data_IF_481018724780
#
_entry.id   IF_481018724780
#
_cell.length_a   1.000
_cell.length_b   1.000
_cell.length_c   1.000
_cell.angle_alpha   90.00
_cell.angle_beta   90.00
_cell.angle_gamma   90.00
#
_symmetry.space_group_name_H-M   'P 1'
#
loop_
_entity.id
_entity.type
_entity.pdbx_description
1 polymer ?
#
# COMPACT_ATOMS: atom_id res chain seq x y z
N UNK A 1 20.75 3.84 34.71
CA UNK A 1 19.71 4.25 33.62
C UNK A 1 19.04 2.80 33.06
N UNK A 2 18.00 2.43 33.49
CA UNK A 2 17.48 1.05 32.70
C UNK A 2 16.47 1.46 31.93
N UNK A 3 17.43 0.84 30.06
CA UNK A 3 16.16 1.18 28.79
C UNK A 3 15.09 0.42 29.25
N UNK A 4 14.37 1.25 29.03
CA UNK A 4 12.44 0.78 29.12
C UNK A 4 12.45 -0.30 28.26
N UNK A 5 12.12 -1.24 28.21
CA UNK A 5 12.40 -2.32 27.40
C UNK A 5 10.86 -2.33 26.86
N UNK A 6 11.21 -1.91 25.39
CA UNK A 6 9.94 -1.71 24.44
C UNK A 6 8.64 -2.84 24.66
N UNK A 7 7.68 -2.18 25.07
CA UNK A 7 6.51 -3.08 24.92
C UNK A 7 6.40 -3.70 23.30
N UNK A 8 6.14 -4.81 23.01
CA UNK A 8 5.09 -4.94 21.77
C UNK A 8 4.12 -3.97 21.66
N UNK A 9 4.16 -3.52 20.86
CA UNK A 9 3.27 -2.29 20.42
C UNK A 9 1.78 -2.98 20.00
N UNK A 10 0.87 -3.02 20.56
CA UNK A 10 -0.29 -3.04 19.55
C UNK A 10 -0.55 -2.05 18.67
N UNK A 11 -1.62 -2.48 17.53
CA UNK A 11 -1.63 -1.46 17.07
C UNK A 11 -2.48 -0.29 16.92
N UNK A 12 -3.12 -0.27 17.97
CA UNK A 12 -3.64 0.80 18.39
C UNK A 12 -2.92 1.61 18.98
N UNK A 13 -1.89 0.74 19.57
CA UNK A 13 -0.67 1.74 20.43
C UNK A 13 0.52 2.31 19.73
N UNK A 14 0.32 1.93 18.62
CA UNK A 14 1.84 2.32 17.86
C UNK A 14 2.45 3.56 17.73
N UNK A 15 0.59 4.71 17.54
CA UNK A 15 1.12 5.95 17.50
C UNK A 15 1.65 6.31 18.79
N UNK A 16 1.02 5.76 19.68
CA UNK A 16 1.16 6.44 21.31
C UNK A 16 2.85 6.03 21.93
N UNK A 17 3.04 4.63 21.29
CA UNK A 17 4.31 4.55 21.72
C UNK A 17 5.53 5.30 21.05
N UNK A 18 5.39 5.19 19.57
CA UNK A 18 6.23 6.29 19.18
C UNK A 18 6.25 7.88 19.30
N UNK A 19 5.30 8.26 19.96
CA UNK A 19 5.16 9.96 20.49
C UNK A 19 5.37 9.96 22.11
N UNK A 20 4.93 8.93 22.77
CA UNK A 20 5.03 8.82 24.07
C UNK A 20 5.75 9.52 24.71
N UNK A 21 7.29 9.94 24.59
CA UNK A 21 8.43 10.53 25.12
C UNK A 21 7.87 12.44 25.07
N UNK A 22 6.85 12.33 23.73
CA UNK A 22 5.89 13.62 23.99
C UNK A 22 5.05 14.11 24.55
N UNK A 23 4.06 13.26 25.45
CA UNK A 23 3.43 13.01 26.20
C UNK A 23 3.95 13.47 27.56
N UNK A 24 4.97 13.62 28.11
CA UNK A 24 5.72 13.66 28.74
C UNK A 24 5.34 15.27 29.63
N UNK A 25 5.65 15.53 30.74
CA UNK A 25 5.25 17.08 31.39
C UNK A 25 5.45 18.27 30.29
N UNK A 26 7.38 17.57 30.14
CA UNK A 26 8.10 18.49 29.38
C UNK A 26 7.43 18.88 27.41
N UNK A 27 6.81 17.96 27.23
CA UNK A 27 5.88 17.93 26.21
C UNK A 27 4.58 18.96 26.39
N UNK A 28 3.90 18.75 26.95
CA UNK A 28 2.98 19.69 27.41
C UNK A 28 3.46 21.03 27.13
N UNK A 29 4.35 21.68 27.67
CA UNK A 29 4.53 22.58 27.62
C UNK A 29 5.39 23.03 25.87
N UNK A 30 5.98 22.33 25.96
CA UNK A 30 6.72 22.27 24.42
C UNK A 30 5.64 22.65 22.86
N UNK A 31 4.59 22.42 22.91
CA UNK A 31 3.58 22.87 21.69
C UNK A 31 2.42 22.28 21.25
N UNK A 32 2.15 23.19 21.42
CA UNK A 32 0.03 23.19 21.40
C UNK A 32 0.15 22.37 19.80
N UNK A 33 0.68 22.91 18.84
CA UNK A 33 0.92 22.26 17.80
C UNK A 33 1.04 20.70 17.58
N UNK A 34 1.92 20.16 18.33
CA UNK A 34 2.17 19.02 18.25
C UNK A 34 1.10 17.90 19.08
N UNK A 35 0.05 18.71 20.09
CA UNK A 35 -0.90 18.36 21.07
C UNK A 35 -2.06 18.17 19.90
N UNK A 36 -2.57 19.05 19.06
CA UNK A 36 -3.41 18.77 18.18
C UNK A 36 -2.78 18.44 16.71
N UNK A 37 -2.04 17.79 16.64
CA UNK A 37 -1.29 16.78 15.25
C UNK A 37 -1.65 15.92 16.27
N UNK A 38 -0.99 15.28 17.54
CA UNK A 38 -1.31 14.09 18.20
C UNK A 38 -3.14 13.70 17.94
N UNK A 39 -3.96 14.57 18.81
CA UNK A 39 -4.84 14.61 18.61
C UNK A 39 -5.96 14.49 17.15
N UNK A 40 -5.39 14.47 16.40
CA UNK A 40 -6.03 14.56 15.20
C UNK A 40 -5.84 13.06 14.71
N UNK A 41 -4.42 12.14 15.48
CA UNK A 41 -4.27 11.28 15.17
C UNK A 41 -5.00 10.04 15.71
N UNK A 42 -5.51 10.36 16.79
CA UNK A 42 -6.00 9.26 18.01
C UNK A 42 -7.61 9.38 17.73
N UNK A 43 -7.97 11.06 17.85
CA UNK A 43 -9.24 11.09 18.51
C UNK A 43 -10.36 11.54 17.21
N UNK A 44 -10.03 11.38 16.11
CA UNK A 44 -10.73 11.80 14.69
C UNK A 44 -10.51 11.27 13.71
N UNK A 45 -11.57 10.82 12.80
CA UNK A 45 -11.63 10.83 11.16
C UNK A 45 -11.12 12.41 11.21
N UNK A 46 -10.23 12.45 10.32
CA UNK A 46 -9.66 13.71 9.68
C UNK A 46 -10.52 13.82 8.50
N UNK A 47 -11.42 14.72 9.01
CA UNK A 47 -12.29 15.18 7.84
C UNK A 47 -12.73 16.67 7.96
N UNK A 48 -11.16 17.23 7.50
CA UNK A 48 -11.01 18.65 7.58
C UNK A 48 -11.24 18.96 6.02
N UNK A 49 -12.49 19.34 5.94
CA UNK A 49 -12.99 20.03 4.46
C UNK A 49 -12.07 20.81 3.55
N UNK A 50 -10.75 21.32 4.18
CA UNK A 50 -9.84 22.36 3.52
C UNK A 50 -8.28 21.57 3.55
N UNK A 51 -8.48 20.19 3.93
CA UNK A 51 -7.38 19.77 3.78
C UNK A 51 -7.32 18.77 2.36
N UNK A 52 -6.18 19.22 1.61
CA UNK A 52 -6.06 18.40 0.15
C UNK A 52 -6.18 16.53 0.28
N UNK A 53 -5.81 16.00 1.60
CA UNK A 53 -5.88 14.58 1.45
C UNK A 53 -6.58 14.05 2.98
N UNK A 54 -7.48 13.37 3.09
CA UNK A 54 -8.33 12.19 3.91
C UNK A 54 -7.26 11.07 4.59
N UNK A 55 -7.34 11.18 5.55
CA UNK A 55 -6.72 10.13 6.07
C UNK A 55 -7.87 8.85 6.83
N UNK A 56 -7.88 7.91 6.90
CA UNK A 56 -8.54 6.55 7.42
C UNK A 56 -8.04 5.83 7.94
N UNK A 57 -8.80 5.70 9.37
CA UNK A 57 -8.22 4.83 10.25
C UNK A 57 -8.25 3.06 9.63
N UNK A 58 -7.65 2.36 9.63
CA UNK A 58 -7.83 0.79 9.10
C UNK A 58 -9.03 0.68 9.77
N UNK A 59 -9.74 -0.38 9.14
CA UNK A 59 -11.13 -0.59 9.15
C UNK A 59 -10.68 -2.40 9.70
N UNK A 60 -12.06 -2.57 10.21
CA UNK A 60 -11.68 -4.18 10.58
C UNK A 60 -11.70 -5.18 9.45
N UNK A 61 -10.94 -6.29 9.79
CA UNK A 61 -10.51 -6.83 8.55
C UNK A 61 -11.75 -7.27 7.27
N UNK A 62 -13.34 -8.04 7.99
CA UNK A 62 -14.33 -7.93 7.28
C UNK A 62 -14.67 -6.86 6.45
N UNK A 63 -14.27 -5.80 7.03
CA UNK A 63 -14.66 -4.51 6.07
C UNK A 63 -13.71 -3.97 5.52
N UNK A 64 -12.66 -4.03 6.01
CA UNK A 64 -11.09 -3.49 5.08
C UNK A 64 -10.95 -3.29 3.50
N UNK A 65 -11.76 -4.20 2.89
CA UNK A 65 -11.85 -4.30 1.57
C UNK A 65 -12.62 -3.21 0.91
N UNK A 66 -13.67 -2.64 1.78
CA UNK A 66 -14.76 -1.51 1.26
C UNK A 66 -13.66 -0.14 1.02
N UNK A 67 -12.95 -0.50 2.00
CA UNK A 67 -11.57 1.00 1.01
C UNK A 67 -11.31 1.58 -0.15
N UNK A 68 -11.32 0.04 -0.77
CA UNK A 68 -11.22 0.06 -2.59
C UNK A 68 -11.85 0.66 -3.15
N UNK A 69 -13.16 0.49 -2.58
CA UNK A 69 -14.64 1.27 -3.40
C UNK A 69 -14.07 2.85 -3.46
N UNK A 70 -13.55 3.39 -2.65
CA UNK A 70 -13.45 4.87 -2.85
C UNK A 70 -12.49 5.29 -3.12
N UNK A 71 -11.55 5.07 -3.96
CA UNK A 71 -10.44 5.28 -4.59
C UNK A 71 -10.31 4.61 -6.56
N UNK A 72 -10.00 5.52 -7.14
CA UNK A 72 -9.05 4.73 -8.48
C UNK A 72 -8.02 4.21 -8.74
N UNK A 73 -7.21 4.76 -7.70
CA UNK A 73 -5.79 4.76 -8.19
C UNK A 73 -5.31 4.38 -7.01
N UNK A 74 -4.22 3.36 -6.56
CA UNK A 74 -3.44 2.95 -5.64
C UNK A 74 -2.28 3.28 -5.73
N UNK A 75 -1.82 3.56 -4.57
CA UNK A 75 -0.27 4.34 -4.67
C UNK A 75 0.81 3.33 -4.00
N UNK A 76 2.08 2.24 -4.53
CA UNK A 76 2.38 1.31 -3.69
C UNK A 76 4.27 1.89 -3.33
N UNK A 77 4.61 3.48 -2.75
CA UNK A 77 5.85 3.37 -2.63
C UNK A 77 6.36 2.25 -1.94
N UNK A 78 7.75 2.02 -1.94
CA UNK A 78 8.36 0.67 -1.32
C UNK A 78 10.06 1.32 -1.92
N UNK A 79 10.32 1.43 -0.63
CA UNK A 79 12.18 1.60 -0.92
C UNK A 79 12.73 0.55 -1.03
N UNK A 80 13.77 0.59 -2.44
CA UNK A 80 14.49 -1.33 -2.11
C UNK A 80 15.41 -1.48 -1.48
N UNK A 81 14.90 -2.60 -0.94
CA UNK A 81 16.01 -2.92 0.58
C UNK A 81 15.68 -4.45 0.71
N UNK A 82 16.98 -5.07 1.11
CA UNK A 82 16.97 -6.36 1.43
C UNK A 82 15.20 -7.16 2.31
N UNK A 83 15.27 -6.17 3.39
CA UNK A 83 13.74 -6.27 3.65
C UNK A 83 12.76 -6.05 3.19
N UNK A 84 12.85 -4.90 1.87
CA UNK A 84 11.24 -5.28 1.42
C UNK A 84 11.00 -5.88 0.27
N UNK A 85 12.30 -6.65 -0.09
CA UNK A 85 12.24 -7.39 -1.32
C UNK A 85 11.51 -8.71 -0.63
N UNK A 86 11.73 -9.34 0.82
CA UNK A 86 10.74 -10.49 1.15
C UNK A 86 9.52 -10.20 1.49
N UNK A 87 9.21 -8.75 1.44
CA UNK A 87 7.71 -8.50 1.72
C UNK A 87 6.61 -9.71 0.70
N UNK A 88 5.51 -9.77 0.89
CA UNK A 88 4.74 -9.88 0.26
C UNK A 88 4.19 -8.98 -0.67
N UNK A 89 3.73 -9.11 -2.38
CA UNK A 89 3.17 -8.32 -2.96
C UNK A 89 1.46 -7.91 -2.61
N UNK A 90 1.06 -7.64 -1.52
CA UNK A 90 -0.32 -7.74 -0.75
C UNK A 90 -0.94 -6.43 -1.35
N UNK A 91 -0.27 -5.73 -1.69
CA UNK A 91 -1.30 -4.33 -2.27
C UNK A 91 -1.46 -4.92 -3.38
N UNK A 92 -0.83 -5.20 -4.32
CA UNK A 92 -0.90 -5.51 -6.04
C UNK A 92 -2.04 -6.09 -5.97
N UNK A 93 -2.06 -7.28 -5.58
CA UNK A 93 -3.28 -7.97 -5.18
C UNK A 93 -4.72 -7.78 -5.02
N UNK A 94 -4.47 -6.88 -3.77
CA UNK A 94 -5.86 -6.10 -3.81
C UNK A 94 -6.12 -4.94 -4.35
N UNK A 95 -5.23 -4.01 -5.43
CA UNK A 95 -5.79 -3.23 -6.17
C UNK A 95 -5.85 -4.36 -6.94
N UNK A 96 -5.59 -5.25 -7.49
CA UNK A 96 -5.74 -6.43 -9.35
C UNK A 96 -7.29 -6.61 -8.79
N UNK A 97 -8.03 -7.44 -7.85
CA UNK A 97 -9.00 -8.35 -7.32
C UNK A 97 -10.33 -6.80 -7.25
N UNK A 98 -9.54 -5.70 -7.06
CA UNK A 98 -10.85 -4.47 -6.93
C UNK A 98 -10.88 -3.94 -8.31
N UNK A 99 -10.14 -4.09 -9.07
CA UNK A 99 -9.70 -3.62 -10.53
C UNK A 99 -9.24 -2.20 -10.26
N UNK A 100 -8.56 -1.45 -9.46
CA UNK A 100 -7.97 -0.83 -9.43
C UNK A 100 -6.57 -0.37 -9.96
N UNK A 101 -5.93 0.47 -10.99
CA UNK A 101 -4.85 0.53 -11.23
C UNK A 101 -3.70 1.17 -10.31
N UNK A 102 -2.64 0.52 -10.51
CA UNK A 102 -2.00 1.17 -9.30
C UNK A 102 -0.24 1.97 -10.27
N UNK A 103 -0.07 2.32 -9.21
CA UNK A 103 1.02 3.34 -9.28
C UNK A 103 2.06 2.66 -8.07
N UNK A 104 3.44 1.85 -8.59
CA UNK A 104 4.15 1.30 -8.01
C UNK A 104 5.81 1.40 -7.89
N UNK A 105 6.66 1.57 -6.80
CA UNK A 105 7.84 1.34 -7.06
C UNK A 105 8.45 0.20 -7.76
N UNK A 106 9.11 -0.01 -8.97
CA UNK A 106 9.77 -0.81 -9.94
C UNK A 106 10.69 -1.98 -8.81
N UNK A 107 10.13 -2.28 -7.86
CA UNK A 107 11.12 -3.29 -6.85
C UNK A 107 10.52 -4.71 -6.68
N UNK A 108 11.17 -5.76 -6.12
CA UNK A 108 10.25 -6.85 -6.09
C UNK A 108 9.88 -6.33 -4.40
N UNK A 109 8.66 -6.71 -3.86
CA UNK A 109 8.14 -8.75 -4.42
C UNK A 109 7.07 -7.99 -5.50
N UNK A 110 7.41 -6.45 -5.96
CA UNK A 110 5.84 -5.81 -6.73
C UNK A 110 5.97 -6.50 -8.12
N UNK A 111 7.30 -6.11 -8.64
CA UNK A 111 7.86 -6.66 -9.91
C UNK A 111 7.79 -8.51 -10.39
N UNK A 112 6.83 -9.12 -9.58
CA UNK A 112 6.57 -10.44 -9.70
C UNK A 112 5.40 -10.59 -10.62
N UNK A 113 4.24 -9.16 -10.23
CA UNK A 113 3.05 -9.33 -10.98
C UNK A 113 2.66 -8.17 -12.26
N UNK A 114 3.48 -7.30 -11.92
CA UNK A 114 3.78 -5.75 -12.55
C UNK A 114 4.31 -6.19 -13.27
N UNK A 115 4.00 -5.00 -14.49
CA UNK A 115 4.45 -5.35 -15.78
C UNK A 115 4.68 -3.48 -16.11
N UNK A 116 5.26 -2.59 -16.01
CA UNK A 116 5.10 -1.46 -16.89
C UNK A 116 4.38 -1.05 -18.00
N UNK A 117 3.30 -0.33 -17.79
CA UNK A 117 2.79 0.15 -19.17
C UNK A 117 3.49 1.06 -19.57
N UNK A 118 4.36 1.78 -19.44
CA UNK A 118 5.32 2.64 -20.20
C UNK A 118 6.48 3.01 -20.21
N UNK A 119 7.28 2.58 -20.76
CA UNK A 119 8.64 2.31 -20.83
C UNK A 119 9.06 3.35 -21.74
N UNK A 120 10.14 3.90 -21.25
CA UNK A 120 11.08 4.69 -22.12
C UNK A 120 10.13 6.28 -23.07
N UNK A 121 8.84 6.15 -22.17
CA UNK A 121 7.66 7.12 -22.45
C UNK A 121 7.15 6.11 -23.77
N UNK A 122 7.21 5.12 -24.26
CA UNK A 122 6.00 4.20 -25.30
C UNK A 122 5.43 3.40 -24.43
N UNK A 123 4.34 3.56 -25.02
CA UNK A 123 3.09 2.44 -24.01
C UNK A 123 3.57 0.63 -24.75
N UNK A 124 3.19 0.23 -23.96
CA UNK A 124 3.25 -1.07 -23.62
C UNK A 124 1.95 -1.54 -23.54
N UNK A 125 1.01 -2.03 -24.19
CA UNK A 125 -0.10 -2.78 -23.78
C UNK A 125 -0.18 -3.93 -23.50
N UNK A 126 1.33 -4.52 -22.83
CA UNK A 126 1.37 -5.68 -22.36
C UNK A 126 1.37 -5.19 -21.31
N UNK A 127 1.36 -4.19 -20.42
CA UNK A 127 1.41 -3.70 -19.01
C UNK A 127 0.43 -3.56 -18.41
N UNK A 128 0.42 -3.69 -16.79
CA UNK A 128 -0.68 -3.40 -15.94
C UNK A 128 -0.91 -3.07 -14.84
N UNK A 129 0.63 -1.92 -15.38
CA UNK A 129 0.82 -0.85 -13.98
C UNK A 129 2.00 0.01 -14.55
N UNK A 130 1.78 1.45 -13.56
CA UNK A 130 2.88 2.36 -14.03
C UNK A 130 4.35 2.02 -12.51
N UNK A 131 5.07 1.99 -12.94
CA UNK A 131 6.61 1.34 -12.17
C UNK A 131 6.55 2.84 -12.10
N UNK A 132 7.57 3.47 -11.12
CA UNK A 132 8.52 4.11 -10.88
C UNK A 132 9.82 3.58 -10.22
N UNK A 133 11.11 3.57 -10.79
CA UNK A 133 12.11 3.42 -10.60
C UNK A 133 12.28 3.99 -9.30
N UNK A 134 12.70 3.26 -7.85
CA UNK A 134 13.40 3.87 -6.62
C UNK A 134 14.29 4.76 -6.41
N UNK A 135 15.34 4.75 -7.66
CA UNK A 135 16.61 5.84 -7.48
C UNK A 135 15.98 7.05 -8.43
N UNK A 136 14.86 7.23 -8.46
CA UNK A 136 14.39 8.31 -9.17
C UNK A 136 13.77 9.03 -8.30
N UNK A 137 13.28 10.55 -8.14
CA UNK A 137 13.04 11.43 -7.20
C UNK A 137 11.31 11.36 -7.52
N UNK A 138 10.55 12.07 -6.29
CA UNK A 138 9.33 11.96 -6.53
C UNK A 138 8.79 12.69 -7.84
N UNK A 139 9.02 13.06 -8.77
CA UNK A 139 9.01 13.72 -10.35
C UNK A 139 8.35 12.90 -10.99
N UNK A 140 8.42 11.48 -10.54
CA UNK A 140 8.12 10.26 -11.50
C UNK A 140 6.43 10.03 -11.12
N UNK A 141 6.46 9.56 -9.52
CA UNK A 141 5.56 9.64 -9.15
C UNK A 141 4.06 10.27 -9.88
N UNK A 142 4.58 11.97 -9.53
CA UNK A 142 3.57 13.05 -10.19
C UNK A 142 3.26 13.11 -11.71
N UNK A 143 4.47 12.72 -12.48
CA UNK A 143 4.45 12.10 -13.93
C UNK A 143 3.04 11.25 -13.82
N UNK A 144 3.39 9.89 -13.57
CA UNK A 144 1.98 8.99 -13.60
C UNK A 144 1.21 9.40 -13.06
N UNK A 145 0.87 10.06 -11.86
CA UNK A 145 -0.22 10.51 -11.63
C UNK A 145 -1.04 11.40 -12.78
N UNK A 146 -0.52 13.11 -12.95
CA UNK A 146 -0.50 13.64 -14.29
C UNK A 146 -1.22 12.67 -15.66
N UNK A 147 -0.05 11.30 -15.47
CA UNK A 147 -0.78 10.79 -16.86
C UNK A 147 -2.13 10.43 -16.82
N UNK A 148 -2.62 9.91 -15.51
CA UNK A 148 -4.41 9.07 -15.22
C UNK A 148 -5.06 9.97 -15.43
N UNK A 149 -4.39 11.42 -14.88
CA UNK A 149 -5.64 12.47 -14.83
C UNK A 149 -5.99 12.96 -16.26
N UNK A 150 -5.00 12.63 -16.65
CA UNK A 150 -4.90 13.41 -18.71
C UNK A 150 -5.84 12.08 -19.16
N UNK A 151 -5.73 10.56 -18.73
CA UNK A 151 -6.19 9.71 -19.47
C UNK A 151 -6.99 8.87 -18.97
N UNK A 152 -8.26 9.13 -18.50
CA UNK A 152 -9.16 8.33 -17.27
C UNK A 152 -9.11 7.01 -17.96
N UNK A 153 -9.17 6.86 -19.00
CA UNK A 153 -9.53 5.52 -19.67
C UNK A 153 -8.22 4.53 -19.44
N UNK A 154 -7.48 4.61 -19.15
CA UNK A 154 -6.09 4.13 -18.71
C UNK A 154 -6.44 3.79 -17.68
N UNK A 155 -6.92 4.40 -16.57
CA UNK A 155 -6.85 3.89 -15.36
C UNK A 155 -8.09 2.43 -15.16
N UNK A 156 -9.10 2.61 -16.49
CA UNK A 156 -9.63 1.24 -16.15
C UNK A 156 -9.12 0.21 -17.03
N UNK A 157 -8.56 0.56 -17.97
CA UNK A 157 -7.70 -0.63 -18.70
C UNK A 157 -6.16 -1.51 -18.09
N UNK A 158 -5.69 -0.33 -17.28
CA UNK A 158 -4.71 -1.03 -16.35
C UNK A 158 -5.39 -1.71 -15.32
N UNK A 159 -6.34 -1.11 -14.38
CA UNK A 159 -7.31 -1.86 -13.61
C UNK A 159 -7.99 -3.19 -14.07
N UNK A 160 -8.23 -3.13 -15.01
CA UNK A 160 -8.94 -4.15 -16.07
C UNK A 160 -7.15 -5.44 -16.22
N UNK A 161 -6.49 -5.42 -16.78
CA UNK A 161 -5.30 -6.09 -17.09
C UNK A 161 -4.51 -6.35 -15.46
N UNK A 162 -4.52 -6.14 -14.77
CA UNK A 162 -4.35 -6.71 -13.41
C UNK A 162 -4.97 -7.03 -12.47
N UNK A 163 -6.57 -6.97 -12.44
CA UNK A 163 -7.58 -8.32 -12.44
C UNK A 163 -7.12 -9.44 -13.35
N UNK A 164 -6.70 -9.47 -14.70
CA UNK A 164 -6.42 -10.55 -15.39
C UNK A 164 -5.48 -10.89 -14.72
N UNK A 165 -4.09 -10.46 -14.45
CA UNK A 165 -3.21 -11.10 -13.84
C UNK A 165 -3.28 -11.79 -12.31
N UNK A 166 -4.19 -11.12 -11.32
CA UNK A 166 -4.22 -11.66 -10.40
C UNK A 166 -5.31 -12.58 -10.21
N UNK A 167 -6.61 -12.54 -10.80
CA UNK A 167 -7.70 -13.12 -10.41
C UNK A 167 -7.55 -15.06 -10.46
N UNK A 168 -6.60 -15.47 -10.95
CA UNK A 168 -6.57 -16.92 -10.80
C UNK A 168 -5.49 -17.14 -10.35
N UNK A 169 -4.34 -16.40 -10.41
CA UNK A 169 -3.11 -17.04 -9.06
C UNK A 169 -3.36 -16.75 -7.81
N UNK A 170 -4.12 -15.94 -7.78
CA UNK A 170 -4.76 -15.97 -6.18
C UNK A 170 -5.89 -15.97 -5.39
N UNK A 171 -6.33 -16.42 -6.29
CA UNK A 171 -7.97 -16.82 -5.92
C UNK A 171 -7.78 -18.05 -4.58
N UNK A 172 -8.59 -17.65 -3.81
CA UNK A 172 -8.55 -18.82 -2.55
C UNK A 172 -8.74 -20.24 -2.70
N UNK A 173 -9.37 -20.27 -3.75
CA UNK A 173 -9.54 -22.13 -4.45
C UNK A 173 -8.63 -22.13 -4.86
N UNK A 174 -7.86 -21.73 -5.99
CA UNK A 174 -6.26 -22.09 -6.46
C UNK A 174 -5.64 -22.16 -5.76
N UNK A 175 -5.52 -21.01 -4.85
CA UNK A 175 -3.98 -21.01 -3.95
C UNK A 175 -4.14 -22.24 -2.76
N UNK A 176 -5.21 -22.74 -2.25
CA UNK A 176 -5.80 -23.99 -1.41
C UNK A 176 -5.56 -25.65 -1.99
N UNK A 177 -5.77 -25.29 -3.93
CA UNK A 177 -5.74 -26.81 -4.67
C UNK A 177 -4.26 -26.36 -4.36
N UNK A 178 -3.39 -25.66 -4.80
CA UNK A 178 -1.72 -25.97 -5.27
C UNK A 178 -1.55 -26.37 -3.77
N UNK A 179 -1.77 -26.09 -2.49
CA UNK A 179 -1.49 -26.22 -1.31
C UNK A 179 -1.50 -27.74 -0.67
N UNK A 180 -2.67 -28.24 -1.38
CA UNK A 180 -3.44 -29.49 -1.25
C UNK A 180 -2.40 -30.65 -2.09
N UNK A 181 -2.46 -30.20 -3.22
CA UNK A 181 -1.41 -30.69 -4.33
C UNK A 181 -0.08 -31.13 -3.87
N UNK A 182 0.79 -29.88 -3.34
CA UNK A 182 2.10 -29.24 -2.98
C UNK A 182 2.16 -30.51 -1.40
N UNK A 183 1.53 -30.81 -0.53
CA UNK A 183 0.81 -31.71 0.20
C UNK A 183 1.27 -33.20 -0.02
N UNK A 184 0.74 -33.24 -0.49
CA UNK A 184 0.67 -34.68 -1.35
C UNK A 184 1.45 -35.50 -1.80
N UNK A 185 2.53 -33.76 -3.23
CA UNK A 185 3.89 -34.86 -3.45
C UNK A 185 4.42 -34.97 -1.56
N UNK A 186 4.68 -34.26 -1.18
CA UNK A 186 5.44 -34.60 0.15
C UNK A 186 5.17 -36.06 0.75
N UNK A 187 3.80 -36.39 0.99
CA UNK A 187 3.51 -37.26 1.93
C UNK A 187 3.34 -38.85 1.10
N UNK A 188 3.59 -38.50 -0.37
CA UNK A 188 3.32 -39.81 -1.16
C UNK A 188 5.02 -40.30 -1.60
N UNK A 189 6.42 -39.36 -0.73
CA UNK A 189 7.43 -39.55 -0.40
C UNK A 189 7.78 -40.50 0.31
#
# INVERSE_FOLDING_TARGET
>A
EGKQRQRPIQPTETVWYKYEKFFTEDYKVLSPQYKNYLNTFVDTPYDDENEPYRRRWTKEINSYATNYNTFDVSLAPLVDSLFNGNKSQLKVIEAGFHKKAIIASDVDPYTIDLISAVDNGVLNNKGNALLVNPKRNHKDWAKHMKRLIENPNMIEDLGNRLYETVKDKYSLKNVCNDRVQFFKTIINK
#
